data_IF_089399736965
#
_entry.id   IF_089399736965
#
_cell.length_a   1.000
_cell.length_b   1.000
_cell.length_c   1.000
_cell.angle_alpha   90.00
_cell.angle_beta   90.00
_cell.angle_gamma   90.00
#
_symmetry.space_group_name_H-M   'P 1'
#
loop_
_entity.id
_entity.type
_entity.pdbx_description
1 polymer ?
#
# COMPACT_ATOMS: atom_id res chain seq x y z
N UNK A 1 9.67 3.54 -21.97
CA UNK A 1 9.54 2.30 -21.40
C UNK A 1 10.65 1.25 -20.55
N UNK A 2 10.43 1.21 -19.40
CA UNK A 2 11.06 0.47 -19.08
C UNK A 2 10.96 -1.45 -18.97
N UNK A 3 10.55 -1.71 -20.34
CA UNK A 3 9.29 -2.86 -20.25
C UNK A 3 9.56 -3.90 -19.56
N UNK A 4 11.04 -4.17 -19.80
CA UNK A 4 11.94 -5.82 -19.53
C UNK A 4 12.91 -5.60 -18.87
N UNK A 5 13.23 -4.75 -18.36
CA UNK A 5 14.31 -4.36 -16.95
C UNK A 5 14.05 -5.19 -15.42
N UNK A 6 15.10 -5.95 -15.47
CA UNK A 6 14.61 -6.44 -14.31
C UNK A 6 15.52 -5.49 -12.69
N UNK A 7 14.35 -5.29 -12.07
CA UNK A 7 14.87 -4.57 -10.67
C UNK A 7 15.37 -4.83 -9.81
N UNK A 8 15.98 -4.43 -8.95
CA UNK A 8 16.15 -5.23 -7.65
C UNK A 8 15.53 -5.05 -6.63
N UNK A 9 15.28 -6.18 -6.35
CA UNK A 9 14.19 -6.29 -4.90
C UNK A 9 14.81 -6.30 -3.77
N UNK A 10 14.08 -6.33 -2.91
CA UNK A 10 14.81 -6.37 -1.63
C UNK A 10 14.28 -7.63 -0.78
N UNK A 11 15.35 -8.56 -0.12
CA UNK A 11 14.72 -9.62 0.69
C UNK A 11 13.58 -9.22 1.58
N UNK A 12 12.71 -10.19 1.60
CA UNK A 12 11.52 -10.06 2.76
C UNK A 12 12.35 -9.43 4.23
N UNK A 13 11.71 -9.12 4.92
CA UNK A 13 12.48 -8.95 6.53
C UNK A 13 11.30 -9.91 7.08
N UNK A 14 12.41 -10.86 8.14
CA UNK A 14 11.65 -11.38 9.53
C UNK A 14 11.32 -10.50 10.34
N UNK A 15 10.14 -11.34 11.26
CA UNK A 15 9.67 -10.31 11.94
C UNK A 15 9.46 -11.53 13.27
N UNK A 16 10.30 -11.35 14.51
CA UNK A 16 9.78 -12.00 15.75
C UNK A 16 8.89 -12.08 16.37
N UNK A 17 7.98 -11.15 16.34
CA UNK A 17 6.48 -10.55 16.67
C UNK A 17 5.10 -10.65 15.26
N UNK A 18 3.89 -11.75 15.34
CA UNK A 18 3.35 -11.25 14.37
C UNK A 18 3.46 -9.74 13.72
N UNK A 19 2.97 -9.15 12.70
CA UNK A 19 2.54 -7.92 11.86
C UNK A 19 0.84 -8.05 11.75
N UNK A 20 0.44 -7.20 12.06
CA UNK A 20 -0.83 -6.71 11.78
C UNK A 20 -0.99 -5.64 10.77
N UNK A 21 -1.42 -5.65 9.56
CA UNK A 21 -1.64 -4.70 8.75
C UNK A 21 -3.18 -4.08 8.11
N UNK A 22 -3.41 -3.11 7.70
CA UNK A 22 -4.81 -2.54 7.42
C UNK A 22 -4.82 -2.57 5.93
N UNK A 23 -5.60 -3.30 4.96
CA UNK A 23 -5.56 -2.81 4.08
C UNK A 23 -6.60 -2.20 3.54
N UNK A 24 -6.85 -0.71 3.14
CA UNK A 24 -7.76 0.17 2.48
C UNK A 24 -7.71 0.29 1.31
N UNK A 25 -8.95 -0.52 0.55
CA UNK A 25 -8.96 -0.09 -0.83
C UNK A 25 -10.46 0.94 -1.16
N UNK A 26 -9.79 1.55 -2.37
CA UNK A 26 -11.03 1.90 -3.26
C UNK A 26 -11.34 1.24 -3.97
N UNK A 27 -12.27 0.33 -4.04
CA UNK A 27 -12.56 -0.77 -5.52
C UNK A 27 -13.60 -0.17 -6.59
N UNK A 28 -12.96 1.32 -6.99
CA UNK A 28 -13.70 1.48 -7.87
C UNK A 28 -14.00 0.52 -9.09
N UNK A 29 -12.83 0.34 -9.71
CA UNK A 29 -12.75 -0.78 -10.83
C UNK A 29 -12.75 -2.22 -9.98
N UNK A 30 -13.50 -3.05 -9.31
CA UNK A 30 -13.63 -3.94 -8.82
C UNK A 30 -12.44 -5.29 -9.15
N UNK A 31 -12.45 -5.81 -10.18
CA UNK A 31 -11.92 -6.43 -10.76
C UNK A 31 -10.10 -6.38 -10.55
N UNK A 32 -9.59 -5.14 -10.64
CA UNK A 32 -8.28 -4.35 -10.52
C UNK A 32 -7.87 -4.39 -9.21
N UNK A 33 -9.08 -3.84 -8.11
CA UNK A 33 -8.82 -3.83 -6.68
C UNK A 33 -8.73 -5.51 -6.18
N UNK A 34 -9.51 -6.26 -6.84
CA UNK A 34 -9.34 -7.75 -6.17
C UNK A 34 -8.26 -8.43 -6.48
N UNK A 35 -7.52 -7.78 -7.84
CA UNK A 35 -6.04 -8.43 -7.81
C UNK A 35 -5.26 -7.74 -7.22
N UNK A 36 -4.80 -6.28 -6.61
CA UNK A 36 -4.40 -5.60 -5.78
C UNK A 36 -4.54 -6.21 -4.46
N UNK A 37 -5.89 -6.36 -3.86
CA UNK A 37 -5.61 -6.71 -2.44
C UNK A 37 -5.48 -8.28 -2.45
N UNK A 38 -5.33 -9.78 -3.47
CA UNK A 38 -5.25 -11.03 -3.73
C UNK A 38 -3.41 -10.27 -3.28
N UNK A 39 -2.72 -9.98 -4.19
CA UNK A 39 -1.07 -9.44 -4.33
C UNK A 39 -0.87 -8.75 -2.73
N UNK A 40 -1.42 -8.06 -1.94
CA UNK A 40 -0.76 -7.75 -0.67
C UNK A 40 -1.42 -8.36 0.14
N UNK A 41 -2.38 -9.50 0.06
CA UNK A 41 -2.40 -10.41 1.01
C UNK A 41 -1.36 -11.47 1.17
N UNK A 42 -1.45 -11.65 -0.02
CA UNK A 42 -0.09 -12.64 0.08
C UNK A 42 1.26 -12.44 0.60
N UNK A 43 1.97 -11.33 0.10
CA UNK A 43 2.82 -10.59 0.66
C UNK A 43 2.83 -10.46 2.23
N UNK A 44 1.58 -10.20 2.80
CA UNK A 44 1.52 -10.11 3.96
C UNK A 44 1.68 -11.61 4.84
N UNK A 45 0.88 -12.44 4.19
CA UNK A 45 0.85 -13.75 4.64
C UNK A 45 2.19 -14.59 4.47
N UNK A 46 2.98 -14.20 3.09
CA UNK A 46 4.36 -14.66 3.36
C UNK A 46 5.66 -14.42 4.89
N UNK A 47 5.30 -13.35 5.43
CA UNK A 47 6.28 -12.98 6.10
C UNK A 47 5.48 -13.64 7.61
N UNK A 48 4.21 -14.05 7.68
CA UNK A 48 3.83 -14.70 8.82
C UNK A 48 2.71 -13.85 9.26
N UNK A 49 2.18 -12.65 8.49
CA UNK A 49 1.54 -11.18 8.82
C UNK A 49 0.01 -11.36 9.17
N UNK A 50 -0.75 -11.10 9.50
CA UNK A 50 -2.29 -10.88 9.43
C UNK A 50 -2.58 -9.60 8.80
N UNK A 51 -3.73 -9.39 8.01
CA UNK A 51 -4.55 -8.04 7.93
C UNK A 51 -6.04 -7.81 7.97
N UNK A 52 -6.00 -6.85 8.25
CA UNK A 52 -7.72 -6.30 7.97
C UNK A 52 -7.46 -5.85 6.68
N UNK A 53 -9.19 -5.83 6.34
CA UNK A 53 -9.30 -5.01 5.17
C UNK A 53 -10.73 -4.15 5.36
N UNK A 54 -10.68 -3.02 4.85
CA UNK A 54 -11.70 -2.14 4.83
C UNK A 54 -11.31 -1.23 2.87
N UNK A 55 -12.87 -0.95 2.79
CA UNK A 55 -13.26 -0.39 1.25
C UNK A 55 -13.71 0.88 1.91
N UNK A 56 -13.30 1.34 1.30
CA UNK A 56 -13.48 3.05 0.67
C UNK A 56 -14.06 3.46 -0.77
N UNK A 57 -14.95 4.78 -0.47
CA UNK A 57 -15.30 4.72 -1.50
C UNK A 57 -14.85 5.71 -2.92
N UNK A 58 -13.74 6.03 -3.03
CA UNK A 58 -12.45 6.08 -3.61
C UNK A 58 -11.53 6.69 -2.85
N UNK A 59 -10.33 6.92 -4.09
CA UNK A 59 -9.10 6.76 -3.68
C UNK A 59 -8.52 8.46 -2.91
N UNK A 60 -9.06 9.31 -2.62
CA UNK A 60 -9.24 10.67 -2.01
C UNK A 60 -9.63 10.64 -0.83
N UNK A 61 -10.37 9.36 -0.33
CA UNK A 61 -10.84 8.25 1.17
C UNK A 61 -9.73 7.70 1.81
N UNK A 62 -9.11 7.26 0.69
CA UNK A 62 -7.76 6.46 1.65
C UNK A 62 -7.01 7.10 2.90
N UNK A 63 -6.33 8.20 2.49
CA UNK A 63 -5.41 8.53 3.77
C UNK A 63 -5.94 9.14 4.65
N UNK A 64 -6.99 9.64 4.60
CA UNK A 64 -8.58 10.01 6.05
C UNK A 64 -8.51 8.72 6.76
N UNK A 65 -9.02 7.30 5.89
CA UNK A 65 -9.21 6.12 6.39
C UNK A 65 -8.36 5.66 7.28
N UNK A 66 -6.84 5.94 6.51
CA UNK A 66 -5.71 5.72 7.74
C UNK A 66 -5.46 6.10 8.69
N UNK A 67 -5.90 7.57 8.47
CA UNK A 67 -5.76 8.48 9.57
C UNK A 67 -6.38 8.67 10.98
N UNK A 68 -7.52 7.79 10.76
CA UNK A 68 -8.69 7.59 11.47
C UNK A 68 -8.08 6.16 12.24
N UNK A 69 -7.90 5.15 11.21
CA UNK A 69 -7.44 3.80 11.80
C UNK A 69 -6.24 4.20 12.94
N UNK A 70 -4.75 4.92 12.79
CA UNK A 70 -4.26 5.28 13.51
C UNK A 70 -4.39 6.04 14.77
N UNK A 71 -5.34 6.59 15.30
CA UNK A 71 -6.18 7.16 16.07
C UNK A 71 -6.93 6.08 16.53
N UNK A 72 -8.14 5.37 16.82
CA UNK A 72 -8.96 4.54 16.77
C UNK A 72 -8.64 3.33 17.17
N UNK A 73 -7.55 2.27 16.13
CA UNK A 73 -7.10 0.74 16.14
C UNK A 73 -5.67 1.10 16.39
N UNK A 74 -5.38 -0.36 16.01
CA UNK A 74 -4.13 -0.93 16.58
C UNK A 74 -3.55 -1.59 15.33
N UNK A 75 -2.60 -1.33 14.32
CA UNK A 75 -2.11 -1.55 13.24
C UNK A 75 -0.54 -1.02 13.52
N UNK A 76 0.09 -1.98 13.04
CA UNK A 76 1.77 -2.06 12.73
C UNK A 76 2.02 -1.31 11.41
N UNK A 77 0.87 -1.09 10.32
CA UNK A 77 1.37 -0.88 9.11
C UNK A 77 -0.04 -0.52 8.05
N UNK A 78 0.20 0.09 6.84
CA UNK A 78 -1.36 0.27 6.18
C UNK A 78 -0.47 -0.08 4.76
N UNK A 79 -1.69 -0.67 3.68
CA UNK A 79 -1.43 -1.02 2.51
C UNK A 79 -2.80 -0.26 1.96
N UNK A 80 -2.16 1.16 0.93
CA UNK A 80 -3.22 1.91 0.42
C UNK A 80 -3.54 1.47 -1.07
N UNK A 81 -4.79 0.71 -1.29
CA UNK A 81 -4.71 0.34 -2.62
C UNK A 81 -6.22 0.87 -3.58
N UNK A 82 -5.74 1.27 -5.06
CA UNK A 82 -7.07 1.45 -5.60
C UNK A 82 -6.13 2.08 -6.99
N UNK A 83 -7.00 2.65 -8.13
CA UNK A 83 -6.72 2.67 -9.42
C UNK A 83 -7.41 3.97 -10.09
N UNK A 84 -6.81 4.76 -10.54
CA UNK A 84 -7.30 6.02 -11.27
C UNK A 84 -7.02 5.63 -12.58
N UNK A 85 -7.62 5.72 -13.27
CA UNK A 85 -7.72 6.18 -14.76
C UNK A 85 -8.06 7.64 -15.50
N UNK A 86 -7.26 7.98 -15.72
CA UNK A 86 -7.24 8.91 -16.66
C UNK A 86 -8.63 9.23 -17.63
N UNK A 87 -9.82 10.22 -16.95
CA UNK A 87 -10.41 10.68 -18.09
C UNK A 87 -10.56 11.26 -18.80
N UNK A 88 -11.49 12.62 -19.16
CA UNK A 88 -11.70 13.51 -19.98
C UNK A 88 -11.42 15.07 -19.29
N UNK A 89 -11.24 15.23 -17.51
CA UNK A 89 -10.84 16.03 -16.90
C UNK A 89 -9.80 16.29 -16.24
N UNK A 90 -9.86 17.60 -15.46
CA UNK A 90 -8.12 17.57 -14.94
C UNK A 90 -8.42 16.81 -13.54
N UNK A 91 -9.54 16.46 -12.98
CA UNK A 91 -10.01 15.25 -11.81
C UNK A 91 -9.01 14.32 -11.75
N UNK A 92 -8.64 13.42 -12.77
CA UNK A 92 -7.67 12.51 -12.55
C UNK A 92 -6.57 13.44 -12.14
N UNK A 93 -6.04 14.68 -11.88
CA UNK A 93 -4.72 15.12 -11.68
C UNK A 93 -4.91 15.31 -10.18
N UNK A 94 -5.77 15.72 -9.90
CA UNK A 94 -6.65 16.38 -8.20
C UNK A 94 -6.60 15.09 -7.59
N UNK A 95 -7.20 13.97 -8.27
CA UNK A 95 -7.01 12.52 -7.35
C UNK A 95 -5.76 11.70 -7.49
N UNK A 96 -4.78 11.90 -8.07
CA UNK A 96 -3.60 11.30 -8.08
C UNK A 96 -2.60 12.13 -7.18
N UNK A 97 -2.49 13.18 -7.18
CA UNK A 97 -1.98 14.20 -6.45
C UNK A 97 -1.92 14.18 -5.32
N UNK A 98 -3.25 14.60 -4.73
CA UNK A 98 -3.78 14.96 -3.20
C UNK A 98 -4.12 13.44 -2.27
N UNK A 99 -4.37 12.35 -3.38
CA UNK A 99 -4.13 10.83 -2.64
C UNK A 99 -2.57 10.53 -2.15
N UNK A 100 -1.67 10.40 -2.95
CA UNK A 100 -0.35 10.78 -3.02
C UNK A 100 0.40 11.52 -1.73
N UNK A 101 -0.30 12.89 -1.76
CA UNK A 101 0.50 13.72 -0.87
C UNK A 101 -0.38 13.40 0.35
N UNK A 102 -1.31 12.93 0.16
CA UNK A 102 -2.05 12.43 2.07
C UNK A 102 -1.46 11.23 2.26
N UNK A 103 -0.85 10.14 1.76
CA UNK A 103 -0.28 9.30 2.51
C UNK A 103 1.37 9.72 2.42
N UNK A 104 1.23 10.17 1.63
CA UNK A 104 3.22 10.98 2.48
C UNK A 104 3.46 11.42 3.46
N UNK A 105 2.04 12.69 3.79
CA UNK A 105 1.85 13.75 4.97
C UNK A 105 1.79 12.45 5.88
N UNK A 106 1.06 11.50 5.79
CA UNK A 106 0.89 10.31 6.95
C UNK A 106 2.28 10.06 7.46
N UNK A 107 2.77 9.41 6.23
CA UNK A 107 4.18 8.58 5.93
C UNK A 107 5.07 9.79 7.00
N UNK A 108 4.89 10.57 6.56
CA UNK A 108 5.72 11.87 7.45
C UNK A 108 6.47 11.75 8.87
N UNK A 109 4.29 11.15 9.09
CA UNK A 109 4.32 11.47 10.67
C UNK A 109 4.98 9.94 11.11
N UNK A 110 5.70 9.44 10.66
CA UNK A 110 6.10 7.59 11.08
C UNK A 110 5.13 6.79 11.34
N UNK A 111 3.78 6.71 9.96
CA UNK A 111 3.50 5.80 10.07
C UNK A 111 3.80 5.00 8.84
N UNK A 112 3.78 3.78 8.53
CA UNK A 112 4.59 2.85 7.74
C UNK A 112 3.22 1.91 6.66
N UNK A 113 3.13 3.43 5.76
CA UNK A 113 2.33 3.11 4.43
C UNK A 113 3.00 2.27 2.98
N UNK A 114 2.32 1.33 2.89
CA UNK A 114 2.82 1.08 1.25
C UNK A 114 1.61 1.89 0.01
N UNK A 115 1.87 2.14 -1.01
CA UNK A 115 1.26 2.76 -2.11
C UNK A 115 0.98 2.20 -3.06
N UNK A 116 0.11 1.44 -3.27
CA UNK A 116 -0.46 0.76 -3.86
C UNK A 116 -1.67 1.30 -5.03
N UNK A 117 -1.29 2.34 -4.82
CA UNK A 117 -2.73 3.18 -5.89
C UNK A 117 -2.49 3.72 -7.37
N UNK A 118 -2.42 2.50 -8.16
CA UNK A 118 -2.27 2.87 -9.76
C UNK A 118 -3.22 3.93 -10.41
N UNK A 119 -1.98 4.76 -10.95
CA UNK A 119 -2.34 6.16 -11.64
C UNK A 119 -1.91 5.99 -13.17
N UNK A 120 -3.18 5.45 -13.96
CA UNK A 120 -2.46 4.90 -15.58
C UNK A 120 -3.76 6.04 -16.45
N UNK A 121 -3.10 5.45 -17.89
CA UNK A 121 -3.99 6.44 -18.63
C UNK A 121 -4.86 5.42 -19.64
N UNK A 122 -5.34 3.78 -19.25
CA UNK A 122 -6.11 3.13 -19.44
C UNK A 122 -6.34 1.88 -19.19
N UNK A 123 -6.96 1.25 -18.99
CA UNK A 123 -7.34 -0.06 -18.42
C UNK A 123 -6.73 -1.02 -18.22
N UNK A 124 -6.16 -1.24 -19.78
CA UNK A 124 -5.00 -2.13 -20.20
C UNK A 124 -3.26 -2.26 -19.22
N UNK A 125 -3.23 -1.18 -19.10
CA UNK A 125 -2.00 -0.46 -18.06
C UNK A 125 -2.34 -1.03 -16.53
N UNK A 126 -3.73 -0.65 -16.16
CA UNK A 126 -4.02 -1.04 -14.72
C UNK A 126 -3.75 -2.27 -14.71
N UNK A 127 -4.50 -3.21 -15.81
CA UNK A 127 -4.47 -4.99 -15.44
C UNK A 127 -3.16 -5.42 -15.85
N UNK A 128 -2.12 -5.14 -16.27
CA UNK A 128 -0.90 -5.63 -15.97
C UNK A 128 0.16 -5.30 -14.71
N UNK A 129 -0.30 -4.06 -13.78
CA UNK A 129 0.28 -3.36 -13.23
C UNK A 129 -0.80 -4.17 -12.01
N UNK A 130 -1.88 -4.46 -11.52
CA UNK A 130 -2.73 -5.07 -10.83
C UNK A 130 -2.76 -6.94 -10.45
N UNK A 131 -2.36 -7.57 -11.65
CA UNK A 131 -2.18 -8.70 -12.18
C UNK A 131 -0.78 -9.62 -11.10
N UNK A 132 -0.93 -10.31 -10.41
CA UNK A 132 -0.38 -10.76 -9.08
C UNK A 132 1.19 -11.46 -10.09
N UNK A 133 0.56 -12.30 -11.22
CA UNK A 133 0.96 -12.43 -12.17
C UNK A 133 2.20 -12.17 -13.20
N UNK A 134 2.20 -10.65 -13.10
CA UNK A 134 3.11 -9.81 -13.62
C UNK A 134 3.61 -9.13 -12.92
N UNK A 135 2.92 -7.65 -13.04
CA UNK A 135 3.81 -6.58 -12.12
C UNK A 135 3.79 -6.77 -10.95
N UNK A 136 2.49 -7.22 -10.51
CA UNK A 136 2.14 -6.91 -8.96
C UNK A 136 1.96 -6.00 -8.24
N UNK A 137 1.46 -4.94 -8.12
CA UNK A 137 1.65 -3.53 -7.49
C UNK A 137 1.12 -3.45 -6.10
N UNK A 138 0.21 -4.29 -6.12
CA UNK A 138 -0.63 -4.61 -4.69
C UNK A 138 0.49 -5.57 -4.09
N UNK A 139 1.36 -6.50 -4.10
CA UNK A 139 2.22 -7.28 -3.82
C UNK A 139 3.61 -6.44 -3.27
N UNK A 140 3.65 -5.57 -4.18
CA UNK A 140 4.69 -4.47 -4.30
C UNK A 140 4.07 -3.32 -2.80
N UNK A 141 3.69 -2.62 -2.74
CA UNK A 141 2.97 -1.67 -1.89
C UNK A 141 2.38 -2.53 -0.62
N UNK A 142 2.52 -3.65 -0.14
CA UNK A 142 2.79 -4.36 0.93
C UNK A 142 4.00 -4.98 1.44
N UNK A 143 4.59 -5.03 0.60
CA UNK A 143 6.26 -5.39 1.00
C UNK A 143 6.88 -3.67 1.13
N UNK A 144 6.22 -3.11 0.50
CA UNK A 144 7.17 -1.98 0.82
C UNK A 144 6.76 -1.19 2.52
N UNK A 145 5.21 -1.67 3.40
CA UNK A 145 4.89 -1.39 4.30
C UNK A 145 5.82 -1.99 4.85
N UNK A 146 6.05 -3.30 4.90
CA UNK A 146 6.76 -4.24 5.49
C UNK A 146 7.79 -3.63 6.10
N UNK A 147 8.51 -3.43 4.99
CA UNK A 147 9.94 -2.64 4.93
C UNK A 147 10.12 -1.89 6.42
N UNK A 148 9.26 -0.91 6.02
CA UNK A 148 9.03 0.43 7.00
C UNK A 148 8.57 0.28 8.73
N UNK A 149 7.77 -1.21 8.69
CA UNK A 149 7.25 -1.80 10.30
C UNK A 149 8.90 -2.01 10.83
N UNK A 150 10.04 -3.42 9.52
CA UNK A 150 10.70 -4.15 9.94
C UNK A 150 12.03 -2.40 10.55
N UNK A 151 12.23 -1.38 9.93
CA UNK A 151 12.72 -0.73 10.22
C UNK A 151 12.24 0.58 11.27
N UNK A 152 11.32 0.38 11.48
CA UNK A 152 10.59 1.22 12.69
C UNK A 152 10.95 0.60 13.94
N UNK A 153 10.98 -1.05 14.20
CA UNK A 153 10.81 -2.19 14.83
C UNK A 153 12.53 -2.24 14.86
N UNK A 154 12.99 -1.95 14.54
CA UNK A 154 14.68 -2.17 14.69
C UNK A 154 15.20 -1.05 15.49
N UNK A 155 14.90 0.16 14.96
CA UNK A 155 15.34 1.63 15.62
C UNK A 155 14.34 1.59 17.47
N UNK A 156 13.44 1.00 17.12
CA UNK A 156 12.57 0.89 18.48
C UNK A 156 12.81 0.29 19.72
N UNK A 157 13.26 -0.87 19.41
CA UNK A 157 14.25 -1.86 19.95
C UNK A 157 15.35 -1.18 20.61
N UNK A 158 16.40 -0.27 20.15
CA UNK A 158 17.60 0.18 20.16
C UNK A 158 17.05 1.70 21.11
N UNK A 159 16.19 2.53 21.09
CA UNK A 159 15.86 3.74 21.52
C UNK A 159 15.36 2.68 23.04
N UNK A 160 15.15 1.36 23.37
CA UNK A 160 14.00 1.04 24.76
C UNK A 160 15.32 0.36 25.42
N UNK A 161 16.47 0.29 24.35
CA UNK A 161 18.00 -0.22 24.67
C UNK A 161 18.50 0.52 25.63
N UNK A 162 18.60 2.10 25.50
CA UNK A 162 19.12 3.68 25.77
C UNK A 162 18.37 4.20 27.03
N UNK A 163 17.30 3.96 27.07
CA UNK A 163 16.22 4.23 28.17
C UNK A 163 16.31 3.84 29.79
#
# INVERSE_FOLDING_TARGET
>A
MAGHETHYILPRPSFERPVKLLIVVAPYYKDIADDLVAGAKAEIEAVGGRWDLIEVPGALEIPTAIGIAERMANFDGYVALGCIIRGETTHYDTVCNDSSRGLTMLGLQGLCIGNGILTVENRKQAEVRADTKDQNKGGGAAAAALHLIALARKWGAARKGVG
#
